data_IF_770193463589
#
_entry.id   IF_770193463589
#
_cell.length_a   1.000
_cell.length_b   1.000
_cell.length_c   1.000
_cell.angle_alpha   90.00
_cell.angle_beta   90.00
_cell.angle_gamma   90.00
#
_symmetry.space_group_name_H-M   'P 1'
#
loop_
_entity.id
_entity.type
_entity.pdbx_description
1 polymer ?
#
# COMPACT_ATOMS: atom_id res chain seq x y z
N UNK A 1 -3.18 -3.58 -9.75
CA UNK A 1 -3.76 -4.09 -8.01
C UNK A 1 -4.35 -5.62 -8.27
N UNK A 2 -3.84 -6.52 -7.42
CA UNK A 2 -4.88 -7.67 -7.18
C UNK A 2 -5.94 -7.43 -6.63
N UNK A 3 -7.33 -8.07 -6.82
CA UNK A 3 -8.57 -8.02 -6.51
C UNK A 3 -8.30 -9.07 -5.21
N UNK A 4 -7.76 -9.55 -4.76
CA UNK A 4 -7.88 -10.32 -3.21
C UNK A 4 -6.79 -9.33 -2.60
N UNK A 5 -7.66 -9.22 -0.76
CA UNK A 5 -6.76 -8.18 -0.40
C UNK A 5 -6.07 -8.75 0.48
N UNK A 6 -4.36 -8.02 -0.19
CA UNK A 6 -3.11 -8.49 1.04
C UNK A 6 -2.78 -7.35 1.46
N UNK A 7 -1.44 -7.65 2.10
CA UNK A 7 -0.89 -6.73 2.78
C UNK A 7 0.29 -7.10 2.55
N UNK A 8 1.75 -5.67 2.90
CA UNK A 8 3.23 -6.55 3.14
C UNK A 8 3.46 -6.59 4.28
N UNK A 9 4.67 -6.84 4.76
CA UNK A 9 5.09 -7.17 6.34
C UNK A 9 6.60 -6.51 5.96
N UNK A 10 7.16 -6.81 4.59
CA UNK A 10 8.80 -6.42 5.21
C UNK A 10 9.52 -5.16 4.72
N UNK A 11 8.52 -4.47 3.78
CA UNK A 11 8.18 -2.93 3.49
C UNK A 11 7.60 -2.17 3.02
N UNK A 12 7.32 -0.91 3.52
CA UNK A 12 6.50 -0.09 3.18
C UNK A 12 6.40 0.24 1.39
N UNK A 13 5.00 0.50 0.98
CA UNK A 13 4.61 0.82 -0.82
C UNK A 13 4.60 2.25 -1.05
N UNK A 14 4.62 2.41 -2.11
CA UNK A 14 4.56 3.55 -2.98
C UNK A 14 3.87 3.28 -4.01
N UNK A 15 2.45 3.61 -4.45
CA UNK A 15 1.73 3.49 -5.51
C UNK A 15 1.59 4.42 -6.31
N UNK A 16 1.90 4.55 -7.54
CA UNK A 16 2.08 6.16 -8.33
C UNK A 16 1.33 5.40 -9.61
N UNK A 17 -0.19 6.33 -9.35
CA UNK A 17 -0.99 5.67 -10.56
C UNK A 17 -1.22 6.42 -12.04
N UNK A 18 -0.34 5.41 -12.97
CA UNK A 18 0.26 5.68 -14.60
C UNK A 18 -0.66 6.19 -15.21
N UNK A 19 -2.31 5.60 -14.92
CA UNK A 19 -3.33 5.66 -15.78
C UNK A 19 -4.77 5.19 -15.56
N UNK A 20 -5.87 5.80 -16.20
CA UNK A 20 -7.53 5.81 -15.86
C UNK A 20 -7.22 6.15 -14.21
N UNK A 21 -8.82 5.16 -13.90
CA UNK A 21 -9.00 5.17 -12.57
C UNK A 21 -9.65 4.05 -12.07
N UNK A 22 -9.41 3.63 -10.57
CA UNK A 22 -10.07 2.54 -10.12
C UNK A 22 -10.40 2.76 -8.48
N UNK A 23 -11.51 2.18 -7.77
CA UNK A 23 -11.77 1.97 -6.90
C UNK A 23 -10.64 0.94 -5.97
N UNK A 24 -10.65 1.58 -5.05
CA UNK A 24 -9.92 0.44 -4.16
C UNK A 24 -9.96 0.29 -2.54
N UNK A 25 -9.66 -0.48 -2.05
CA UNK A 25 -10.02 -0.72 -0.74
C UNK A 25 -8.67 -0.72 0.01
N UNK A 26 -8.55 0.03 0.89
CA UNK A 26 -7.63 -0.36 1.99
C UNK A 26 -7.78 -0.12 3.60
N UNK A 27 -7.33 -1.23 4.43
CA UNK A 27 -7.81 -1.67 5.91
C UNK A 27 -8.48 -2.47 5.48
N UNK A 28 -8.68 -3.79 4.61
CA UNK A 28 -9.35 -5.20 4.63
C UNK A 28 -11.03 -4.33 4.78
N UNK A 29 -11.22 -5.76 3.66
CA UNK A 29 -13.17 -5.42 3.06
C UNK A 29 -14.07 -5.37 4.54
N UNK A 30 -13.37 -6.66 5.22
CA UNK A 30 -14.51 -6.92 6.96
C UNK A 30 -14.17 -5.54 7.87
N UNK A 31 -13.00 -4.73 7.45
CA UNK A 31 -12.88 -3.96 8.48
C UNK A 31 -13.87 -2.58 8.42
N UNK A 32 -14.50 -2.26 9.23
CA UNK A 32 -15.81 -0.82 9.65
C UNK A 32 -15.14 0.04 9.16
N UNK A 33 -13.77 0.23 9.68
CA UNK A 33 -12.78 1.38 9.31
C UNK A 33 -12.31 1.73 8.18
N UNK A 34 -12.12 0.95 7.15
CA UNK A 34 -11.74 1.01 6.11
C UNK A 34 -11.99 1.87 5.04
N UNK A 35 -11.28 2.37 4.14
CA UNK A 35 -11.13 3.55 3.24
C UNK A 35 -11.57 2.79 1.83
N UNK A 36 -11.70 3.41 0.77
CA UNK A 36 -12.27 2.76 -0.29
C UNK A 36 -12.45 4.28 -1.45
N UNK A 37 -10.96 4.83 -1.58
CA UNK A 37 -11.07 5.98 -2.62
C UNK A 37 -11.53 5.74 -3.85
N UNK A 38 -11.10 6.27 -4.42
CA UNK A 38 -11.31 6.20 -6.10
C UNK A 38 -9.86 6.76 -6.39
N UNK A 39 -8.66 6.12 -7.41
CA UNK A 39 -7.22 6.49 -7.45
C UNK A 39 -7.53 6.60 -9.23
N UNK A 40 -6.60 7.74 -9.27
CA UNK A 40 -7.19 8.36 -10.73
C UNK A 40 -5.41 8.98 -11.32
N UNK A 41 -5.14 9.23 -12.43
CA UNK A 41 -3.61 8.71 -12.89
C UNK A 41 -2.95 10.35 -12.18
N UNK A 42 -2.38 10.33 -11.57
CA UNK A 42 -1.26 11.55 -11.40
C UNK A 42 -1.45 11.22 -9.51
N UNK A 43 -2.15 10.23 -8.92
CA UNK A 43 -2.16 9.86 -7.40
C UNK A 43 -0.77 9.12 -7.30
N UNK A 44 -0.65 9.85 -6.21
CA UNK A 44 0.32 8.97 -4.86
C UNK A 44 0.22 8.19 -3.91
N UNK A 45 -0.01 7.14 -3.56
CA UNK A 45 -0.47 6.59 -2.22
C UNK A 45 0.75 5.80 -1.37
N UNK A 46 0.92 6.00 -0.11
CA UNK A 46 1.96 5.55 0.47
C UNK A 46 1.03 4.44 1.58
N UNK A 47 1.25 3.28 0.93
CA UNK A 47 0.84 2.07 1.91
C UNK A 47 1.64 1.47 2.69
N UNK A 48 1.55 2.06 4.17
CA UNK A 48 2.36 1.12 5.17
C UNK A 48 2.11 -0.24 5.25
N UNK A 49 3.20 -0.76 5.74
CA UNK A 49 3.44 -2.16 5.98
C UNK A 49 2.42 -2.48 6.56
N UNK A 50 1.51 -3.78 6.41
CA UNK A 50 0.46 -4.01 7.58
C UNK A 50 -0.82 -3.48 6.80
N UNK A 51 -1.11 -2.76 5.81
CA UNK A 51 -1.96 -2.22 5.63
C UNK A 51 -2.79 -3.25 4.30
N UNK A 52 -3.42 -3.17 4.49
CA UNK A 52 -4.30 -4.77 3.18
C UNK A 52 -5.12 -3.61 2.48
N UNK A 53 -4.67 -4.34 1.12
CA UNK A 53 -5.28 -3.73 0.28
C UNK A 53 -5.72 -4.72 -0.98
N UNK A 54 -6.64 -3.93 -1.82
CA UNK A 54 -7.13 -4.49 -3.42
C UNK A 54 -7.60 -3.35 -3.96
N UNK A 55 -7.77 -4.19 -5.19
CA UNK A 55 -8.77 -3.75 -6.66
C UNK A 55 -10.39 -4.16 -6.11
N UNK A 56 -10.99 -2.94 -6.23
CA UNK A 56 -12.56 -3.20 -6.21
C UNK A 56 -13.48 -3.08 -7.58
N UNK A 57 -13.42 -2.04 -8.28
CA UNK A 57 -13.34 -1.69 -9.43
C UNK A 57 -12.44 -1.07 -10.31
N UNK A 58 -12.36 -1.34 -11.67
CA UNK A 58 -11.46 -0.54 -12.52
C UNK A 58 -12.21 -0.36 -13.35
N UNK A 59 -12.22 1.02 -13.65
CA UNK A 59 -13.33 1.94 -14.57
C UNK A 59 -12.48 1.93 -15.99
N UNK A 60 -11.57 1.36 -16.29
CA UNK A 60 -11.01 1.30 -17.82
C UNK A 60 -9.51 1.65 -18.01
N UNK A 61 -8.93 0.30 -18.38
CA UNK A 61 -7.23 0.27 -18.15
C UNK A 61 -6.43 1.12 -17.15
N UNK A 62 -6.86 0.95 -15.74
CA UNK A 62 -6.08 1.22 -14.46
C UNK A 62 -4.72 0.59 -15.09
N UNK A 63 -3.72 1.14 -14.39
CA UNK A 63 -2.45 0.79 -14.37
C UNK A 63 -1.65 1.86 -13.38
N UNK A 64 -0.77 0.63 -12.39
CA UNK A 64 -0.06 1.92 -11.42
C UNK A 64 1.23 1.01 -11.13
N UNK A 65 2.46 1.23 -10.50
CA UNK A 65 3.16 0.99 -10.56
C UNK A 65 3.37 1.12 -8.91
N UNK A 66 3.90 -0.32 -8.32
CA UNK A 66 4.01 -0.12 -6.96
C UNK A 66 5.79 -0.22 -7.13
N UNK A 67 6.39 0.88 -5.84
CA UNK A 67 7.35 1.09 -5.92
C UNK A 67 7.74 1.02 -4.12
N UNK A 68 8.83 -0.04 -3.86
CA UNK A 68 9.67 -0.05 -3.01
C UNK A 68 10.64 0.31 -2.26
N UNK A 69 11.37 0.56 -1.18
CA UNK A 69 13.08 0.89 -0.64
C UNK A 69 13.51 0.17 -1.77
N UNK A 70 15.02 0.79 -1.90
CA UNK A 70 15.94 0.00 -2.81
C UNK A 70 16.46 -0.98 -1.33
N UNK A 71 16.77 -2.31 -2.30
CA UNK A 71 17.42 -3.65 -1.48
C UNK A 71 16.31 -4.01 -0.71
N UNK A 72 14.95 -3.80 -0.47
CA UNK A 72 13.90 -4.37 0.26
C UNK A 72 12.98 -5.25 -0.71
N UNK A 73 12.82 -6.09 -0.20
CA UNK A 73 11.64 -7.01 -0.56
C UNK A 73 10.69 -6.91 -0.53
N UNK A 74 9.74 -7.44 -1.50
CA UNK A 74 7.93 -7.44 -1.03
C UNK A 74 7.80 -9.22 -0.84
N UNK A 75 6.59 -9.15 0.32
CA UNK A 75 5.90 -10.20 0.07
C UNK A 75 4.55 -10.06 0.26
N UNK A 76 3.29 -11.25 -0.27
CA UNK A 76 2.20 -11.22 0.03
C UNK A 76 1.37 -11.89 1.08
N UNK A 77 1.11 -11.19 1.88
CA UNK A 77 0.61 -11.84 3.32
C UNK A 77 -1.22 -11.06 3.10
N UNK A 78 -1.97 -12.27 3.69
CA UNK A 78 -3.48 -12.41 3.38
C UNK A 78 -4.03 -12.25 4.77
N UNK A 79 -3.31 -12.52 5.81
CA UNK A 79 -4.17 -12.28 7.18
C UNK A 79 -4.18 -13.79 7.96
N UNK A 80 -3.71 -14.87 7.41
CA UNK A 80 -3.62 -16.01 7.78
C UNK A 80 -2.87 -16.28 9.24
N UNK A 81 -3.08 -17.22 10.13
CA UNK A 81 -2.55 -17.60 11.15
C UNK A 81 -0.91 -17.90 11.07
N UNK A 82 -0.44 -18.41 9.73
CA UNK A 82 0.65 -19.02 9.48
C UNK A 82 1.76 -17.83 9.49
N UNK A 83 1.65 -16.57 9.07
CA UNK A 83 1.81 -14.84 9.24
C UNK A 83 1.60 -14.30 10.44
N UNK A 84 1.77 -14.80 11.35
CA UNK A 84 1.78 -14.27 12.37
C UNK A 84 2.95 -13.94 12.99
N UNK A 85 4.35 -14.76 12.67
CA UNK A 85 5.78 -13.86 12.56
C UNK A 85 6.35 -12.79 11.75
N UNK A 86 5.28 -12.99 10.54
CA UNK A 86 5.70 -11.48 9.55
C UNK A 86 4.56 -10.72 9.78
N UNK A 87 3.39 -10.87 10.62
CA UNK A 87 2.68 -9.54 11.64
C UNK A 87 3.89 -8.93 12.68
N UNK A 88 4.00 -10.00 13.22
CA UNK A 88 4.76 -9.09 14.34
C UNK A 88 6.35 -8.59 14.05
N UNK A 89 6.36 -8.51 13.10
CA UNK A 89 7.62 -8.28 12.47
C UNK A 89 8.03 -6.88 11.48
N UNK A 90 6.38 -6.55 11.37
CA UNK A 90 5.69 -4.50 11.26
C UNK A 90 6.23 -4.04 11.82
N UNK A 91 6.28 -4.50 12.93
CA UNK A 91 6.65 -3.39 14.54
C UNK A 91 7.71 -2.56 14.40
N UNK A 92 8.60 -3.61 13.93
CA UNK A 92 10.16 -3.42 13.97
C UNK A 92 10.54 -2.76 12.49
N UNK A 93 9.99 -2.47 11.77
CA UNK A 93 9.77 -1.36 10.49
C UNK A 93 10.20 -0.17 10.50
N UNK A 94 11.66 0.55 9.98
CA UNK A 94 11.26 2.01 10.92
C UNK A 94 10.24 2.50 9.56
N UNK A 95 9.95 4.15 9.93
CA UNK A 95 9.25 4.58 8.40
C UNK A 95 10.54 5.52 8.31
N UNK A 96 9.93 6.64 6.95
CA UNK A 96 10.72 7.67 6.05
C UNK A 96 11.54 7.95 7.00
N UNK A 97 12.51 8.25 6.39
CA UNK A 97 13.56 9.46 6.98
C UNK A 97 13.60 10.43 5.59
N UNK A 98 13.08 10.35 4.88
CA UNK A 98 12.98 11.30 4.09
C UNK A 98 11.65 10.91 2.94
N UNK A 99 10.16 12.10 2.60
CA UNK A 99 9.39 11.41 1.83
C UNK A 99 9.74 10.65 0.59
N UNK A 100 9.14 9.96 0.17
CA UNK A 100 9.45 9.40 -1.23
C UNK A 100 9.31 10.26 -2.02
N UNK A 101 8.40 11.15 -2.37
CA UNK A 101 8.03 12.34 -3.53
C UNK A 101 9.13 13.48 -3.62
N UNK A 102 9.27 13.75 -2.40
CA UNK A 102 8.99 15.15 -1.89
C UNK A 102 10.45 15.42 -1.45
N UNK A 103 11.44 14.63 -1.02
CA UNK A 103 12.35 13.97 -0.32
C UNK A 103 12.43 14.75 1.45
N UNK A 104 12.98 16.40 1.85
CA UNK A 104 12.95 16.51 2.79
C UNK A 104 12.46 16.90 3.88
N UNK A 105 11.37 17.37 2.80
CA UNK A 105 10.14 17.90 3.60
C UNK A 105 9.12 17.36 2.56
N UNK A 106 7.45 16.35 2.89
CA UNK A 106 6.75 15.81 2.47
C UNK A 106 5.40 15.62 3.18
N UNK A 107 4.35 15.12 3.00
CA UNK A 107 3.29 14.46 4.02
C UNK A 107 3.28 13.47 4.63
N UNK A 108 4.49 12.21 4.56
CA UNK A 108 4.67 11.03 4.57
C UNK A 108 5.55 11.53 5.80
N UNK A 109 5.98 12.44 6.43
CA UNK A 109 7.03 12.86 7.25
C UNK A 109 6.33 13.23 8.17
N UNK A 110 5.22 13.91 8.23
CA UNK A 110 3.82 14.51 9.06
C UNK A 110 2.56 13.37 9.31
N UNK A 111 2.87 12.34 9.61
CA UNK A 111 2.16 11.54 9.84
C UNK A 111 2.10 10.81 11.59
#
# INVERSE_FOLDING_TARGET
MYSQSHFHSTSHEVLCIASCSAKCCFGHEDNPDRVEPVLSKGDVVVVPAGVSHRLLEDYGGFQMVGSYPKGCNWDMCYGREDEEEKVKSISKLGWFEKDPIYGSEGPSLNV
#
